data_IF_527738411460
#
_entry.id   IF_527738411460
#
_cell.length_a   1.000
_cell.length_b   1.000
_cell.length_c   1.000
_cell.angle_alpha   90.00
_cell.angle_beta   90.00
_cell.angle_gamma   90.00
#
_symmetry.space_group_name_H-M   'P 1'
#
loop_
_entity.id
_entity.type
_entity.pdbx_description
1 polymer ?
#
# COMPACT_ATOMS: atom_id res chain seq x y z
N UNK A 1 3.02 -6.11 -9.09
CA UNK A 1 1.92 -5.30 -8.18
C UNK A 1 0.83 -6.27 -8.66
N UNK A 2 -0.33 -6.51 -8.54
CA UNK A 2 -1.25 -7.41 -8.44
C UNK A 2 -2.53 -6.78 -8.50
N UNK A 3 -3.19 -5.66 -9.42
CA UNK A 3 -4.32 -4.56 -9.06
C UNK A 3 -5.44 -5.80 -8.67
N UNK A 4 -6.05 -6.28 -8.94
CA UNK A 4 -6.63 -6.89 -8.99
C UNK A 4 -6.69 -7.93 -7.36
N UNK A 5 -5.75 -8.48 -6.74
CA UNK A 5 -5.71 -8.55 -5.26
C UNK A 5 -5.62 -7.76 -4.38
N UNK A 6 -5.05 -6.40 -4.73
CA UNK A 6 -4.69 -5.24 -4.39
C UNK A 6 -6.62 -4.31 -4.02
N UNK A 7 -6.90 -4.44 -5.11
CA UNK A 7 -9.37 -4.13 -5.18
C UNK A 7 -9.10 -4.71 -4.30
N UNK A 8 -9.41 -6.26 -4.42
CA UNK A 8 -10.11 -7.07 -3.42
C UNK A 8 -9.60 -6.67 -1.96
N UNK A 9 -8.35 -6.65 -1.84
CA UNK A 9 -8.62 -6.39 0.11
C UNK A 9 -8.47 -5.45 0.07
N UNK A 10 -8.32 -4.44 -0.27
CA UNK A 10 -8.64 -3.06 0.33
C UNK A 10 -10.66 -2.48 0.08
N UNK A 11 -11.12 -3.35 -1.22
CA UNK A 11 -12.34 -3.12 -0.91
C UNK A 11 -13.20 -3.66 0.01
N UNK A 12 -12.42 -5.15 0.50
CA UNK A 12 -13.21 -5.71 1.63
C UNK A 12 -12.40 -4.71 3.24
N UNK A 13 -11.59 -4.39 3.12
CA UNK A 13 -11.25 -3.50 3.97
C UNK A 13 -12.19 -1.82 4.55
N UNK A 14 -12.65 -1.44 3.45
CA UNK A 14 -13.21 -0.22 3.46
C UNK A 14 -14.62 -0.17 3.67
N UNK A 15 -15.22 -0.78 2.27
CA UNK A 15 -16.77 -1.12 2.26
C UNK A 15 -17.27 -2.13 2.69
N UNK A 16 -16.75 -3.38 3.00
CA UNK A 16 -16.89 -4.57 4.55
C UNK A 16 -16.96 -3.92 5.90
N UNK A 17 -15.72 -4.01 6.41
CA UNK A 17 -15.10 -3.62 7.44
C UNK A 17 -15.41 -2.30 8.00
N UNK A 18 -15.19 -1.36 6.93
CA UNK A 18 -15.54 0.18 7.27
C UNK A 18 -13.91 0.74 8.15
N UNK A 19 -13.34 0.41 7.72
CA UNK A 19 -11.53 0.69 8.39
C UNK A 19 -11.64 2.24 7.91
N UNK A 20 -11.22 2.83 8.86
CA UNK A 20 -10.75 4.33 8.75
C UNK A 20 -9.31 4.53 7.82
N UNK A 21 -8.68 2.96 7.74
CA UNK A 21 -7.52 3.54 7.17
C UNK A 21 -6.42 2.23 7.11
N UNK A 22 -6.23 2.06 5.57
CA UNK A 22 -5.16 0.58 5.75
C UNK A 22 -3.50 1.32 5.20
N UNK A 23 -3.20 0.30 6.36
CA UNK A 23 -1.60 0.87 6.46
C UNK A 23 -0.89 0.05 5.71
N UNK A 24 0.52 0.75 4.60
CA UNK A 24 0.83 -0.20 4.13
C UNK A 24 2.89 -0.01 4.61
N UNK A 25 3.81 -0.90 4.36
CA UNK A 25 4.96 -0.78 4.85
C UNK A 25 6.30 -1.64 3.82
N UNK A 26 7.11 -1.24 3.72
CA UNK A 26 8.11 -1.73 2.81
C UNK A 26 9.52 -1.34 3.44
N UNK A 27 10.67 -1.86 3.23
CA UNK A 27 11.72 -2.00 3.18
C UNK A 27 12.59 -0.64 2.17
N UNK A 28 13.15 0.89 3.17
CA UNK A 28 13.67 1.92 2.42
C UNK A 28 14.59 1.14 1.00
N UNK A 29 15.40 0.04 1.33
CA UNK A 29 15.80 -0.69 -0.07
C UNK A 29 14.69 -1.08 -1.17
N UNK A 30 13.87 -1.66 -0.60
CA UNK A 30 12.64 -1.83 -1.88
C UNK A 30 12.10 -0.88 -2.70
N UNK A 31 12.93 -0.14 -3.84
CA UNK A 31 12.51 0.97 -4.10
C UNK A 31 11.07 1.04 -5.53
N UNK A 32 11.01 -1.13 -5.43
CA UNK A 32 10.20 -1.15 -6.68
C UNK A 32 9.10 -1.02 -5.91
N UNK A 33 8.83 -2.01 -4.65
CA UNK A 33 7.74 -2.12 -4.40
C UNK A 33 7.27 -0.30 -3.69
N UNK A 34 8.11 0.39 -3.10
CA UNK A 34 7.50 1.74 -2.63
C UNK A 34 6.91 2.87 -3.93
N UNK A 35 7.53 2.86 -5.27
CA UNK A 35 6.93 2.87 -6.67
C UNK A 35 5.67 2.64 -6.72
N UNK A 36 5.58 1.44 -6.27
CA UNK A 36 3.98 0.25 -6.79
C UNK A 36 2.90 0.93 -5.58
N UNK A 37 3.28 0.64 -4.53
CA UNK A 37 2.87 1.95 -3.22
C UNK A 37 2.63 3.12 -3.55
N UNK A 38 3.60 3.52 -3.78
CA UNK A 38 2.98 5.32 -4.59
C UNK A 38 2.12 5.23 -5.76
N UNK A 39 2.29 4.10 -7.12
CA UNK A 39 1.33 4.30 -7.55
C UNK A 39 -0.19 3.41 -7.37
N UNK A 40 -0.32 3.18 -6.38
CA UNK A 40 -1.73 2.54 -5.78
C UNK A 40 -2.46 4.00 -5.81
N UNK A 41 -1.63 5.10 -4.87
CA UNK A 41 -2.14 5.96 -4.68
C UNK A 41 -1.97 6.13 -3.11
N UNK A 42 -1.48 5.63 -2.64
CA UNK A 42 -0.91 5.73 -0.79
C UNK A 42 0.13 6.63 -0.83
N UNK A 43 -0.19 7.33 0.57
CA UNK A 43 0.35 8.68 0.98
C UNK A 43 1.45 8.16 1.33
N UNK A 44 3.00 8.70 1.29
CA UNK A 44 4.00 8.37 2.29
C UNK A 44 4.08 9.38 3.68
N UNK A 45 4.10 8.83 4.42
CA UNK A 45 3.94 9.33 6.09
C UNK A 45 5.53 9.54 6.74
N UNK A 46 6.43 8.52 6.21
CA UNK A 46 7.53 8.58 7.06
C UNK A 46 8.49 7.63 6.77
N UNK A 47 9.76 7.54 7.81
CA UNK A 47 10.64 6.19 7.58
C UNK A 47 10.93 6.31 8.84
N UNK A 48 10.96 5.13 9.26
CA UNK A 48 11.13 4.16 10.63
C UNK A 48 12.53 3.76 10.77
N UNK A 49 13.43 4.77 11.24
CA UNK A 49 14.84 3.99 11.42
C UNK A 49 14.59 3.08 12.33
N UNK A 50 15.88 2.07 12.20
CA UNK A 50 16.07 0.62 12.56
C UNK A 50 14.78 0.18 13.22
N UNK A 51 13.40 0.16 12.75
CA UNK A 51 12.36 -0.42 13.03
C UNK A 51 12.31 -1.86 12.95
N UNK A 52 13.04 -2.86 12.50
CA UNK A 52 12.94 -4.59 12.24
C UNK A 52 14.55 -4.76 12.31
N UNK A 53 14.43 -6.08 13.10
CA UNK A 53 15.77 -6.51 13.09
C UNK A 53 15.34 -7.98 12.53
N UNK A 54 16.12 -8.48 11.19
CA UNK A 54 15.79 -9.46 10.09
C UNK A 54 16.27 -10.82 10.93
N UNK A 55 16.25 -11.51 10.24
CA UNK A 55 16.90 -13.05 10.91
C UNK A 55 18.41 -13.16 10.39
N UNK A 56 18.72 -12.73 9.66
CA UNK A 56 20.07 -12.41 9.21
C UNK A 56 20.87 -11.51 10.22
N UNK A 57 20.13 -10.89 11.21
CA UNK A 57 20.94 -9.87 11.98
C UNK A 57 20.84 -8.69 11.45
N UNK A 58 20.69 -8.08 10.74
CA UNK A 58 20.75 -7.14 9.65
C UNK A 58 19.44 -6.44 10.28
N UNK A 59 19.68 -4.45 10.20
CA UNK A 59 18.36 -3.69 10.68
C UNK A 59 17.98 -3.03 9.63
N UNK A 60 16.54 -2.87 9.38
CA UNK A 60 16.13 -2.46 8.51
C UNK A 60 15.37 -1.28 8.73
N UNK A 61 15.34 -0.03 8.09
CA UNK A 61 14.17 0.83 8.02
C UNK A 61 13.47 1.15 7.56
N UNK A 62 12.20 1.17 7.99
CA UNK A 62 10.82 0.71 7.28
C UNK A 62 9.86 2.29 6.85
N UNK A 63 9.94 1.77 5.58
CA UNK A 63 8.86 3.34 4.95
C UNK A 63 7.47 2.55 5.30
N UNK A 64 7.17 3.84 5.71
CA UNK A 64 5.34 3.66 5.71
C UNK A 64 4.45 4.72 4.79
N UNK A 65 3.62 4.26 4.43
CA UNK A 65 2.32 4.60 3.63
C UNK A 65 0.53 4.06 3.63
N UNK A 66 0.15 4.81 3.68
CA UNK A 66 -1.57 4.92 4.18
C UNK A 66 -2.26 5.11 3.15
N UNK A 67 -3.49 4.63 3.06
CA UNK A 67 -4.81 4.71 2.03
C UNK A 67 -5.65 5.12 3.60
N UNK A 68 -6.34 6.21 3.27
CA UNK A 68 -7.84 6.29 4.92
C UNK A 68 -8.74 6.25 3.63
N UNK A 69 -10.33 6.24 4.39
CA UNK A 69 -11.51 5.77 3.69
C UNK A 69 -11.63 7.16 3.30
N UNK A 70 -10.94 8.43 3.13
CA UNK A 70 -11.36 9.51 2.14
C UNK A 70 -10.10 8.77 0.89
N UNK A 71 -9.59 8.41 0.75
CA UNK A 71 -8.26 8.14 -0.07
C UNK A 71 -9.15 7.62 -1.03
N UNK A 72 -10.18 6.15 -0.34
CA UNK A 72 -10.35 5.28 -1.02
C UNK A 72 -10.98 5.44 -2.54
N UNK A 73 -12.50 6.24 -2.61
CA UNK A 73 -12.61 6.08 -3.52
C UNK A 73 -11.97 6.36 -4.55
N UNK A 74 -10.99 6.96 -4.83
CA UNK A 74 -10.52 7.23 -5.49
C UNK A 74 -9.06 6.37 -6.38
N UNK A 75 -8.48 5.73 -5.13
CA UNK A 75 -7.99 4.64 -5.28
C UNK A 75 -8.94 3.25 -6.27
N UNK A 76 -9.74 2.80 -5.88
CA UNK A 76 -10.81 2.35 -6.50
C UNK A 76 -11.05 2.21 -7.54
N UNK A 77 -11.14 3.31 -8.30
CA UNK A 77 -11.57 4.24 -9.64
C UNK A 77 -10.28 3.85 -10.47
N UNK A 78 -9.48 4.20 -10.10
CA UNK A 78 -7.66 3.94 -10.70
C UNK A 78 -7.53 2.33 -10.70
N UNK A 79 -8.15 1.76 -9.86
CA UNK A 79 -7.66 0.14 -9.91
C UNK A 79 -8.48 -0.69 -10.75
N UNK A 80 -10.11 0.21 -10.84
CA UNK A 80 -10.96 -0.08 -11.40
C UNK A 80 -10.64 0.01 -13.12
N UNK A 81 -10.26 1.04 -13.29
CA UNK A 81 -9.91 1.81 -14.78
C UNK A 81 -8.47 0.96 -15.23
N UNK A 82 -7.69 0.30 -14.03
CA UNK A 82 -6.75 -0.25 -14.83
C UNK A 82 -6.94 -1.76 -14.87
N UNK A 83 -7.79 -2.86 -14.37
CA UNK A 83 -8.50 -3.99 -14.82
C UNK A 83 -9.01 -3.93 -15.93
N UNK A 84 -10.09 -2.69 -16.49
CA UNK A 84 -10.79 -3.07 -17.42
C UNK A 84 -9.95 -2.79 -18.72
N UNK A 85 -8.42 -1.97 -18.61
CA UNK A 85 -7.35 -1.99 -20.10
C UNK A 85 -6.61 -3.11 -20.17
N UNK A 86 -6.44 -3.77 -19.12
CA UNK A 86 -6.09 -5.13 -19.03
C UNK A 86 -6.60 -6.52 -19.88
N UNK A 87 -7.96 -6.77 -19.66
CA UNK A 87 -8.87 -7.36 -20.30
C UNK A 87 -9.28 -7.04 -21.93
#
# INVERSE_FOLDING_TARGET
MNPESKRLLLGYAFDTLHAGRVQLKTDTRNHRSQQAIARLGAQYEGTLRRHFRRTDGSVRDTVMFSITAEDWPQVDERLAARLHNLA
#
